data_IF_263194921118
#
_entry.id   IF_263194921118
#
_cell.length_a   1.000
_cell.length_b   1.000
_cell.length_c   1.000
_cell.angle_alpha   90.00
_cell.angle_beta   90.00
_cell.angle_gamma   90.00
#
_symmetry.space_group_name_H-M   'P 1'
#
loop_
_entity.id
_entity.type
_entity.pdbx_description
1 polymer ?
#
# COMPACT_ATOMS: atom_id res chain seq x y z
N UNK A 1 -20.92 9.43 -10.20
CA UNK A 1 -20.26 9.64 -9.99
C UNK A 1 -19.71 10.38 -9.68
N UNK A 2 -19.01 10.32 -9.50
CA UNK A 2 -18.23 11.04 -9.04
C UNK A 2 -17.04 11.42 -9.69
N UNK A 3 -16.27 11.58 -10.21
CA UNK A 3 -15.55 11.16 -10.46
C UNK A 3 -14.40 11.95 -9.79
N UNK A 4 -14.95 12.50 -8.71
CA UNK A 4 -13.75 13.02 -8.52
C UNK A 4 -12.71 11.99 -7.76
N UNK A 5 -12.93 11.19 -7.23
CA UNK A 5 -11.78 10.08 -6.84
C UNK A 5 -11.15 9.85 -8.25
N UNK A 6 -10.83 10.16 -9.24
CA UNK A 6 -9.87 10.48 -10.24
C UNK A 6 -9.02 11.25 -10.39
N UNK A 7 -9.36 12.24 -9.09
CA UNK A 7 -8.04 13.21 -9.10
C UNK A 7 -7.27 13.10 -7.68
N UNK A 8 -7.64 12.28 -7.03
CA UNK A 8 -7.67 12.10 -5.51
C UNK A 8 -6.94 10.79 -5.35
N UNK A 9 -6.31 10.62 -4.35
CA UNK A 9 -5.22 9.47 -4.01
C UNK A 9 -6.44 8.26 -3.74
N UNK A 10 -5.99 7.42 -3.88
CA UNK A 10 -7.03 6.14 -3.72
C UNK A 10 -7.30 5.62 -2.27
N UNK A 11 -8.49 5.00 -1.96
CA UNK A 11 -8.19 4.61 -0.64
C UNK A 11 -8.40 2.68 -0.88
N UNK A 12 -6.96 1.80 -0.87
CA UNK A 12 -7.11 0.59 -1.31
C UNK A 12 -7.82 0.03 0.29
N UNK A 13 -9.10 -1.20 -0.45
CA UNK A 13 -9.18 -1.85 0.44
C UNK A 13 -8.65 -3.16 0.27
N UNK A 14 -8.13 -3.45 0.99
CA UNK A 14 -7.20 -4.63 0.92
C UNK A 14 -6.66 -4.97 2.51
N UNK A 15 -6.75 -6.01 3.19
CA UNK A 15 -5.84 -6.51 4.35
C UNK A 15 -4.59 -5.87 4.28
N UNK A 16 -3.62 -6.27 3.07
CA UNK A 16 -2.27 -5.69 3.19
C UNK A 16 -1.90 -3.98 3.80
N UNK A 17 -3.14 -3.18 2.97
CA UNK A 17 -2.83 -1.94 3.06
C UNK A 17 -3.09 -1.51 4.24
N UNK A 18 -4.10 -2.47 4.59
CA UNK A 18 -4.60 -2.00 6.34
C UNK A 18 -2.96 -1.90 7.47
N UNK A 19 -1.89 -3.31 7.20
CA UNK A 19 -1.45 -3.62 7.93
C UNK A 19 -0.33 -2.33 7.14
N UNK A 20 0.00 -1.65 6.27
CA UNK A 20 0.70 -1.24 5.87
C UNK A 20 0.43 0.40 6.24
N UNK A 21 -0.56 0.56 6.83
CA UNK A 21 -0.57 1.95 7.24
C UNK A 21 -0.53 1.75 8.95
N UNK A 22 -0.61 0.41 9.86
CA UNK A 22 -0.28 0.39 10.48
C UNK A 22 1.27 0.30 10.95
N UNK A 23 2.23 0.10 10.05
CA UNK A 23 3.67 0.25 10.23
C UNK A 23 3.93 -0.84 10.74
N UNK A 24 3.30 -2.21 10.71
CA UNK A 24 4.00 -2.99 11.42
C UNK A 24 4.27 -3.87 9.99
N UNK A 25 5.44 -3.86 9.58
CA UNK A 25 6.60 -4.30 8.44
C UNK A 25 6.69 -5.60 8.64
N UNK A 26 6.83 -6.31 10.19
CA UNK A 26 6.70 -8.00 10.05
C UNK A 26 5.41 -8.33 9.86
N UNK A 27 4.57 -7.99 9.93
CA UNK A 27 3.32 -8.34 10.03
C UNK A 27 2.69 -8.39 8.31
N UNK A 28 3.22 -7.12 7.84
CA UNK A 28 2.76 -7.12 6.33
C UNK A 28 3.82 -8.01 5.75
N UNK A 29 5.03 -8.25 5.92
CA UNK A 29 6.21 -9.60 5.34
C UNK A 29 5.25 -10.65 5.39
N UNK A 30 4.83 -10.99 6.45
CA UNK A 30 4.17 -12.63 6.78
C UNK A 30 3.27 -12.79 5.87
N UNK A 31 1.95 -11.74 5.81
CA UNK A 31 0.66 -11.87 5.34
C UNK A 31 1.32 -11.75 3.87
N UNK A 32 2.05 -10.86 3.30
CA UNK A 32 2.49 -10.84 2.09
C UNK A 32 3.05 -11.83 1.36
N UNK A 33 3.80 -12.53 2.04
CA UNK A 33 4.56 -13.97 1.80
C UNK A 33 3.43 -15.60 1.54
N UNK A 34 2.49 -15.34 1.80
CA UNK A 34 1.03 -15.83 2.12
C UNK A 34 0.70 -16.12 0.36
N UNK A 35 0.66 -15.45 0.27
CA UNK A 35 -0.18 -14.24 -1.30
C UNK A 35 0.21 -15.15 -2.59
N UNK A 36 -0.32 -15.61 -3.51
CA UNK A 36 0.30 -15.90 -5.26
C UNK A 36 0.00 -14.30 -5.49
N UNK A 37 -0.79 -13.58 -5.24
CA UNK A 37 -0.89 -12.53 -6.33
C UNK A 37 -1.16 -11.26 -5.28
N UNK A 38 -0.44 -10.22 -6.02
CA UNK A 38 -0.45 -8.95 -5.07
C UNK A 38 -1.67 -8.10 -5.19
N UNK A 39 -2.12 -7.31 -4.26
CA UNK A 39 -2.95 -6.32 -4.51
C UNK A 39 -2.13 -4.92 -5.19
N UNK A 40 -2.61 -4.34 -5.81
CA UNK A 40 -1.96 -3.06 -6.79
C UNK A 40 -2.22 -2.10 -5.63
N UNK A 41 -0.85 -1.57 -5.32
CA UNK A 41 -0.90 -0.21 -4.63
C UNK A 41 -0.64 1.59 -5.36
N UNK A 42 -1.19 0.86 -6.25
CA UNK A 42 -1.06 2.33 -6.87
C UNK A 42 -1.37 3.12 -6.69
N UNK A 43 -1.08 4.75 -6.81
CA UNK A 43 -1.96 5.90 -6.60
C UNK A 43 -2.37 5.76 -5.02
N UNK A 44 -1.76 4.80 -4.30
CA UNK A 44 -2.18 4.69 -2.92
C UNK A 44 -1.65 5.75 -1.86
N UNK A 45 -2.08 6.36 -0.81
CA UNK A 45 -1.75 7.40 -0.05
C UNK A 45 -0.68 6.83 0.74
N UNK A 46 0.63 6.71 0.97
CA UNK A 46 1.51 6.36 1.74
C UNK A 46 2.17 7.40 2.35
N UNK A 47 1.94 8.52 2.89
CA UNK A 47 2.54 9.76 3.54
C UNK A 47 2.25 9.78 4.04
N UNK A 48 3.31 10.08 5.16
CA UNK A 48 3.78 9.78 6.65
C UNK A 48 4.01 8.72 7.17
N UNK A 49 3.76 7.42 6.88
CA UNK A 49 4.41 5.88 7.00
C UNK A 49 5.61 5.78 7.27
N UNK A 50 6.18 5.27 7.89
CA UNK A 50 7.60 4.39 8.47
C UNK A 50 7.60 3.19 7.63
N UNK A 51 7.79 2.79 6.68
CA UNK A 51 7.47 1.95 5.71
C UNK A 51 8.98 0.49 5.60
N UNK A 52 9.82 1.20 6.85
CA UNK A 52 11.19 0.92 6.24
C UNK A 52 11.13 -0.83 7.02
N UNK A 53 11.61 -1.42 6.00
CA UNK A 53 11.58 -3.03 6.38
C UNK A 53 10.73 -3.71 5.10
N UNK A 54 9.83 -2.93 4.68
CA UNK A 54 8.98 -3.27 4.00
C UNK A 54 9.43 -4.16 2.96
N UNK A 55 8.80 -5.42 2.17
CA UNK A 55 9.49 -6.19 1.26
C UNK A 55 8.19 -5.89 0.11
N UNK A 56 8.72 -4.95 -0.57
CA UNK A 56 8.19 -4.27 -1.24
C UNK A 56 8.21 -5.47 -2.89
N UNK A 57 9.30 -6.40 -2.99
CA UNK A 57 9.15 -7.04 -4.04
C UNK A 57 8.09 -7.58 -4.68
N UNK A 58 7.73 -7.35 -6.04
CA UNK A 58 6.85 -7.51 -7.04
C UNK A 58 5.03 -7.04 -6.94
N UNK A 59 5.50 -5.38 -5.80
CA UNK A 59 4.22 -4.79 -5.42
C UNK A 59 4.14 -3.35 -6.67
N UNK A 60 3.33 -3.37 -6.67
CA UNK A 60 3.26 -1.51 -7.74
C UNK A 60 2.83 -0.76 -6.88
N UNK A 61 3.79 0.17 -6.96
CA UNK A 61 3.49 1.53 -6.06
C UNK A 61 3.36 2.77 -7.20
N UNK A 62 3.14 2.26 -8.52
CA UNK A 62 3.41 3.97 -9.58
C UNK A 62 2.24 4.81 -9.46
N UNK A 63 2.66 5.72 -9.10
CA UNK A 63 1.89 7.51 -8.77
C UNK A 63 1.56 6.60 -7.33
N UNK A 64 2.15 6.03 -6.10
CA UNK A 64 1.73 6.53 -5.04
C UNK A 64 2.12 7.23 -4.35
N UNK A 65 1.73 8.07 -3.34
CA UNK A 65 1.91 8.93 -2.53
C UNK A 65 2.63 8.89 -1.60
N UNK A 66 4.01 8.97 -1.23
CA UNK A 66 5.26 9.38 -0.25
C UNK A 66 5.45 10.41 0.42
N UNK A 67 6.00 10.40 1.36
CA UNK A 67 6.87 11.78 2.10
C UNK A 67 7.54 11.06 3.09
N UNK A 68 8.34 12.19 2.95
CA UNK A 68 9.56 11.41 3.85
C UNK A 68 10.61 10.88 3.32
#
# INVERSE_FOLDING_TARGET
MDDKSEHEVHQISHPLYDILRSEDMQAFNAEKAKLTEFPSFAHGDFRGLDLRGMDAKGLDFRHAYFRG
#
